data_IF_751509617503
#
_entry.id   IF_751509617503
#
_cell.length_a   1.000
_cell.length_b   1.000
_cell.length_c   1.000
_cell.angle_alpha   90.00
_cell.angle_beta   90.00
_cell.angle_gamma   90.00
#
_symmetry.space_group_name_H-M   'P 1'
#
loop_
_entity.id
_entity.type
_entity.pdbx_description
1 polymer ?
#
# COMPACT_ATOMS: atom_id res chain seq x y z
N UNK A 1 8.15 9.07 3.65
CA UNK A 1 6.76 9.06 4.42
C UNK A 1 5.72 8.24 4.22
N UNK A 2 6.01 7.38 4.97
CA UNK A 2 5.49 5.97 4.45
C UNK A 2 4.89 5.37 6.01
N UNK A 3 3.89 6.14 6.33
CA UNK A 3 3.14 5.69 7.76
C UNK A 3 1.93 6.45 7.63
N UNK A 4 0.68 6.40 7.77
CA UNK A 4 -0.74 7.70 7.47
C UNK A 4 -0.47 8.06 8.72
N UNK A 5 0.19 8.75 9.70
CA UNK A 5 0.93 9.17 10.45
C UNK A 5 1.83 10.13 9.83
N UNK A 6 2.63 9.53 9.38
CA UNK A 6 3.82 10.83 8.34
C UNK A 6 2.96 11.58 7.59
N UNK A 7 1.80 10.98 7.15
CA UNK A 7 1.33 11.48 5.81
C UNK A 7 0.20 12.48 6.43
N UNK A 8 -0.52 11.93 7.29
CA UNK A 8 -1.29 13.00 8.33
C UNK A 8 -0.79 14.67 8.53
N UNK A 9 0.39 13.94 9.47
CA UNK A 9 1.68 15.18 9.96
C UNK A 9 1.74 16.26 8.59
N UNK A 10 2.82 15.44 7.70
CA UNK A 10 2.62 16.73 6.56
C UNK A 10 1.83 17.39 5.87
N UNK A 11 0.64 16.85 5.46
CA UNK A 11 -0.61 17.31 5.14
C UNK A 11 -0.92 18.56 6.10
N UNK A 12 -0.64 18.11 7.25
CA UNK A 12 -1.49 19.64 8.64
C UNK A 12 -0.38 20.60 8.51
N UNK A 13 0.81 20.04 8.69
CA UNK A 13 2.40 20.93 8.26
C UNK A 13 1.87 22.00 7.15
N UNK A 14 1.44 21.18 6.02
CA UNK A 14 1.98 22.12 4.58
C UNK A 14 0.53 23.31 4.88
N UNK A 15 -0.36 22.50 5.61
CA UNK A 15 -1.57 23.43 5.44
C UNK A 15 -1.52 24.54 6.74
N UNK A 16 -0.81 24.52 7.71
CA UNK A 16 -0.33 25.92 8.44
C UNK A 16 0.73 27.03 8.03
N UNK A 17 1.62 26.20 7.06
CA UNK A 17 2.42 27.33 6.24
C UNK A 17 1.36 28.10 5.02
N UNK A 18 0.18 27.13 4.86
CA UNK A 18 -0.42 27.95 3.71
C UNK A 18 -0.89 29.29 3.90
N UNK A 19 -0.75 30.12 3.29
CA UNK A 19 -1.44 31.60 3.04
C UNK A 19 -2.82 31.13 4.13
N UNK A 20 -2.92 32.50 5.22
CA UNK A 20 -4.35 32.40 5.78
C UNK A 20 -5.46 33.13 5.29
N UNK A 21 -5.14 33.69 4.00
CA UNK A 21 -6.71 34.40 3.70
C UNK A 21 -6.89 33.65 2.23
N UNK A 22 -6.53 32.78 1.86
CA UNK A 22 -7.27 31.77 0.24
C UNK A 22 -8.06 30.80 1.13
N UNK A 23 -9.15 29.99 0.88
CA UNK A 23 -10.14 29.38 0.62
C UNK A 23 -9.39 28.25 1.30
N UNK A 24 -9.66 27.40 2.11
CA UNK A 24 -9.76 26.03 2.29
C UNK A 24 -9.52 25.01 1.32
N UNK A 25 -10.37 24.94 0.31
CA UNK A 25 -9.88 24.15 -0.86
C UNK A 25 -8.85 24.70 -1.65
N UNK A 26 -8.54 25.69 -1.60
CA UNK A 26 -7.37 26.42 -2.98
C UNK A 26 -5.80 26.24 -1.70
N UNK A 27 -5.89 26.23 -0.63
CA UNK A 27 -4.92 25.54 0.00
C UNK A 27 -4.90 24.13 0.37
N UNK A 28 -6.10 23.07 0.24
CA UNK A 28 -5.90 21.84 0.21
C UNK A 28 -5.42 21.70 -1.35
N UNK A 29 -5.92 21.63 -2.09
CA UNK A 29 -6.06 21.37 -3.15
C UNK A 29 -4.97 21.15 -4.07
N UNK A 30 -3.89 21.87 -3.94
CA UNK A 30 -2.43 21.42 -3.91
C UNK A 30 -1.42 20.40 -3.07
N UNK A 31 -2.08 20.52 -1.59
CA UNK A 31 -1.32 19.56 -0.85
C UNK A 31 -1.89 18.56 -1.26
N UNK A 32 -2.70 17.96 -2.01
CA UNK A 32 -3.87 16.77 -2.07
C UNK A 32 -3.56 16.88 -3.26
N UNK A 33 -2.71 17.21 -4.60
CA UNK A 33 -2.49 17.35 -5.85
C UNK A 33 -3.16 17.00 -6.57
N UNK A 34 -4.44 17.27 -6.03
CA UNK A 34 -6.10 17.53 -6.96
C UNK A 34 -6.15 18.50 -8.07
N UNK A 35 -6.46 17.72 -9.74
CA UNK A 35 -6.63 18.48 -10.38
C UNK A 35 -7.77 19.65 -11.13
N UNK A 36 -8.72 18.52 -10.30
CA UNK A 36 -10.17 19.43 -10.37
C UNK A 36 -11.09 18.87 -9.19
N UNK A 37 -12.14 19.04 -9.52
CA UNK A 37 -13.68 19.00 -7.86
C UNK A 37 -13.91 17.85 -7.58
N UNK A 38 -14.07 16.48 -8.77
CA UNK A 38 -14.10 15.54 -8.24
C UNK A 38 -12.97 14.97 -7.87
N UNK A 39 -11.50 15.20 -8.37
CA UNK A 39 -10.55 14.35 -7.65
C UNK A 39 -10.08 15.22 -6.08
N UNK A 40 -10.49 16.44 -6.24
CA UNK A 40 -10.25 16.95 -4.51
C UNK A 40 -11.60 16.48 -3.68
N UNK A 41 -12.46 16.66 -4.13
CA UNK A 41 -13.30 15.58 -3.16
C UNK A 41 -13.41 14.60 -2.72
N UNK A 42 -13.00 13.97 -3.97
CA UNK A 42 -12.34 11.91 -3.53
C UNK A 42 -10.83 12.48 -2.86
N UNK A 43 -10.06 12.85 -2.82
CA UNK A 43 -8.92 13.07 -2.11
C UNK A 43 -9.05 13.71 -0.72
N UNK A 44 -9.75 14.80 -0.31
CA UNK A 44 -10.61 14.95 0.67
C UNK A 44 -11.19 14.25 1.23
N UNK A 45 -11.90 12.58 0.47
CA UNK A 45 -12.58 12.06 1.07
C UNK A 45 -11.32 10.91 2.10
N UNK A 46 -10.58 10.55 1.52
CA UNK A 46 -9.59 10.04 2.10
C UNK A 46 -8.92 11.00 3.31
N UNK A 47 -8.16 12.24 3.03
CA UNK A 47 -7.65 12.72 4.28
C UNK A 47 -8.62 12.69 5.27
N UNK A 48 -9.79 12.79 5.16
CA UNK A 48 -11.10 12.48 6.41
C UNK A 48 -11.22 11.29 7.33
N UNK A 49 -10.59 10.18 5.93
CA UNK A 49 -10.63 8.84 6.84
C UNK A 49 -9.28 8.51 7.43
N UNK A 50 -7.65 9.57 7.10
CA UNK A 50 -6.83 9.24 7.35
C UNK A 50 -6.53 8.92 9.01
N UNK A 51 -7.47 10.12 10.19
CA UNK A 51 -7.05 10.25 11.12
C UNK A 51 -7.48 8.94 12.09
N UNK A 52 -8.59 8.52 11.53
CA UNK A 52 -9.16 6.85 11.94
C UNK A 52 -7.94 5.94 11.26
N UNK A 53 -7.40 6.14 10.12
CA UNK A 53 -6.30 4.97 9.70
C UNK A 53 -5.34 4.81 10.84
N UNK A 54 -4.75 6.34 11.49
CA UNK A 54 -3.58 6.52 11.88
C UNK A 54 -3.85 5.91 13.54
N UNK A 55 -5.15 6.27 14.01
CA UNK A 55 -5.95 5.37 15.31
C UNK A 55 -5.58 3.77 15.51
N UNK A 56 -6.45 3.34 14.59
CA UNK A 56 -6.41 1.95 14.34
C UNK A 56 -4.84 1.35 14.19
N UNK A 57 -3.94 1.60 13.53
CA UNK A 57 -2.56 1.39 13.10
C UNK A 57 -1.87 1.45 14.69
N UNK A 58 -2.08 2.77 15.40
CA UNK A 58 -1.28 3.11 16.46
C UNK A 58 -1.75 1.61 17.52
N UNK A 59 -2.78 2.00 17.33
CA UNK A 59 -3.43 1.18 18.97
C UNK A 59 -3.22 -0.46 18.26
N UNK A 60 -2.83 -1.20 16.76
CA UNK A 60 -2.41 -2.16 16.67
C UNK A 60 -0.99 -2.70 16.89
N UNK A 61 -0.42 -1.35 16.72
CA UNK A 61 1.53 -1.37 16.68
C UNK A 61 2.18 -1.29 18.15
N UNK A 62 0.98 -0.97 19.03
CA UNK A 62 1.53 -0.43 20.27
C UNK A 62 1.78 -1.25 21.47
N UNK A 63 3.04 -1.49 22.33
CA UNK A 63 3.14 -2.55 22.87
C UNK A 63 2.49 -1.96 24.38
N UNK A 64 1.32 -3.06 24.54
CA UNK A 64 0.25 -2.72 26.24
C UNK A 64 1.24 -2.26 27.03
N UNK A 65 2.44 -2.51 27.44
CA UNK A 65 3.49 -2.82 29.02
C UNK A 65 4.43 -1.56 28.51
N UNK A 66 4.54 -0.90 27.77
CA UNK A 66 5.42 -0.09 27.24
C UNK A 66 4.99 1.40 26.77
N UNK A 67 4.01 1.46 25.98
CA UNK A 67 3.67 2.19 25.23
C UNK A 67 2.27 3.05 25.68
N UNK A 68 1.90 4.70 25.90
CA UNK A 68 0.86 4.69 25.88
C UNK A 68 0.16 4.90 24.74
N UNK A 69 -0.96 4.29 24.56
CA UNK A 69 -1.86 4.53 23.38
C UNK A 69 -2.21 6.07 23.33
N UNK A 70 -3.29 6.34 24.74
CA UNK A 70 -3.84 8.05 24.44
C UNK A 70 -2.74 8.78 25.03
N UNK A 71 -1.43 8.87 25.34
CA UNK A 71 -0.60 9.91 24.97
C UNK A 71 -0.73 9.91 23.73
N UNK A 72 -0.19 8.51 22.56
CA UNK A 72 0.12 9.02 21.72
C UNK A 72 -1.39 9.76 20.09
N UNK A 73 -2.25 9.55 20.99
CA UNK A 73 -4.05 10.17 20.57
C UNK A 73 -4.09 11.14 21.08
N UNK A 74 -3.63 12.81 21.43
CA UNK A 74 -3.84 13.35 22.31
C UNK A 74 -4.16 14.31 21.06
N UNK A 75 -3.76 14.32 19.93
CA UNK A 75 -3.73 14.98 18.79
C UNK A 75 -5.49 14.88 18.13
N UNK A 76 -5.86 13.77 18.27
CA UNK A 76 -7.12 13.52 17.71
C UNK A 76 -8.33 14.27 17.85
N UNK A 77 -8.63 14.59 18.67
CA UNK A 77 -9.63 15.47 19.67
C UNK A 77 -9.42 17.28 18.36
N UNK A 78 -8.75 17.49 18.55
CA UNK A 78 -8.04 18.44 17.39
C UNK A 78 -7.96 18.53 16.38
N UNK A 79 -7.48 17.62 15.66
CA UNK A 79 -7.54 17.50 14.27
C UNK A 79 -8.79 16.81 13.84
N UNK A 80 -9.40 16.11 14.13
CA UNK A 80 -10.83 15.99 14.04
C UNK A 80 -11.52 16.90 13.64
N UNK A 81 -11.66 17.68 14.23
CA UNK A 81 -12.53 18.99 14.51
C UNK A 81 -12.19 20.09 13.61
N UNK A 82 -10.34 20.30 13.65
CA UNK A 82 -9.80 20.89 12.17
C UNK A 82 -10.44 20.41 11.08
N UNK A 83 -10.42 19.34 10.28
CA UNK A 83 -10.93 18.27 8.95
C UNK A 83 -12.23 18.70 8.96
N UNK A 84 -13.24 18.68 9.93
CA UNK A 84 -14.51 19.01 10.13
C UNK A 84 -14.99 19.99 9.76
N UNK A 85 -14.09 20.98 10.08
CA UNK A 85 -14.76 22.64 9.25
C UNK A 85 -13.76 22.62 8.32
N UNK A 86 -12.91 22.06 7.44
CA UNK A 86 -12.48 22.43 6.76
C UNK A 86 -13.33 21.93 5.93
N UNK A 87 -14.47 20.66 6.20
CA UNK A 87 -15.83 20.54 4.68
C UNK A 87 -15.70 21.95 4.71
N UNK A 88 -16.30 23.16 5.12
CA UNK A 88 -16.64 23.91 4.52
C UNK A 88 -15.44 24.93 3.53
N UNK A 89 -15.75 24.27 2.58
CA UNK A 89 -14.36 24.55 1.60
C UNK A 89 -13.96 25.78 1.47
N UNK A 90 -15.16 26.79 0.95
CA UNK A 90 -15.02 28.25 0.97
C UNK A 90 -14.42 29.30 1.96
N UNK A 91 -14.56 28.57 2.92
CA UNK A 91 -14.04 29.31 4.35
C UNK A 91 -12.59 29.72 4.39
N UNK A 92 -12.09 31.08 5.01
CA UNK A 92 -11.16 30.74 5.06
C UNK A 92 -10.09 29.85 5.61
N UNK A 93 -9.06 29.26 5.02
CA UNK A 93 -8.15 28.60 5.56
C UNK A 93 -7.54 28.93 6.60
N UNK A 94 -7.17 30.05 7.51
CA UNK A 94 -7.18 30.43 9.07
C UNK A 94 -8.15 29.41 9.96
N UNK A 95 -9.49 29.60 10.14
CA UNK A 95 -10.24 29.30 10.57
C UNK A 95 -10.27 27.49 11.17
N UNK A 96 -9.29 27.07 9.90
CA UNK A 96 -8.76 25.45 10.29
C UNK A 96 -7.62 25.61 10.86
N UNK A 97 -6.75 26.28 10.52
CA UNK A 97 -5.37 26.37 10.92
C UNK A 97 -5.20 26.94 12.78
N UNK A 98 -6.02 27.12 13.05
CA UNK A 98 -6.43 28.21 14.20
C UNK A 98 -6.57 26.42 15.39
N UNK A 99 -7.40 25.76 14.91
CA UNK A 99 -7.68 24.75 15.57
C UNK A 99 -6.90 23.11 15.76
N UNK A 100 -6.06 23.28 15.29
CA UNK A 100 -4.56 22.74 16.23
C UNK A 100 -3.26 23.37 15.66
N UNK A 101 -2.01 22.76 16.50
CA UNK A 101 -1.05 23.45 16.72
C UNK A 101 0.49 22.34 16.25
N UNK A 102 1.44 23.52 16.13
CA UNK A 102 2.80 21.81 16.06
C UNK A 102 2.89 21.19 17.01
N UNK A 103 1.90 21.04 18.60
CA UNK A 103 2.21 19.90 19.20
C UNK A 103 1.59 18.94 18.76
N UNK A 104 0.20 19.25 18.29
CA UNK A 104 -0.57 17.66 17.40
C UNK A 104 0.01 17.51 16.30
N UNK A 105 0.75 17.86 15.74
CA UNK A 105 2.23 17.82 14.31
C UNK A 105 3.24 16.67 15.34
N UNK A 106 3.63 17.22 16.54
CA UNK A 106 4.65 16.66 17.23
C UNK A 106 4.14 15.15 17.34
N UNK A 107 2.76 15.20 18.06
CA UNK A 107 2.42 13.33 18.45
C UNK A 107 2.08 12.86 17.23
N UNK A 108 1.56 13.20 16.12
CA UNK A 108 1.60 12.57 15.17
C UNK A 108 3.16 11.93 14.36
N UNK A 109 3.94 12.73 14.41
CA UNK A 109 5.37 12.59 14.09
C UNK A 109 5.73 11.50 15.13
N UNK A 110 5.57 11.12 16.28
CA UNK A 110 5.82 10.19 17.40
C UNK A 110 5.01 9.21 17.03
N UNK A 111 3.43 9.24 16.34
CA UNK A 111 3.07 8.21 15.86
C UNK A 111 3.63 7.32 14.72
N UNK A 112 4.03 8.55 13.80
CA UNK A 112 4.97 8.06 12.89
C UNK A 112 5.92 7.40 12.89
N UNK A 113 6.80 7.00 14.25
CA UNK A 113 8.33 6.62 14.92
C UNK A 113 7.63 5.58 15.01
N UNK A 114 6.61 5.37 16.04
CA UNK A 114 6.44 4.24 16.48
C UNK A 114 5.55 2.91 14.98
N UNK A 115 4.81 3.66 14.34
CA UNK A 115 5.18 2.95 13.08
C UNK A 115 5.54 2.41 12.02
N UNK A 116 6.50 3.35 12.10
CA UNK A 116 7.83 3.16 11.03
C UNK A 116 8.68 1.84 11.73
N UNK A 117 8.91 1.77 13.41
CA UNK A 117 9.54 1.00 14.22
C UNK A 117 8.92 -0.54 13.42
N UNK A 118 7.38 -0.44 14.00
CA UNK A 118 6.86 -1.94 13.45
C UNK A 118 6.52 -2.15 12.07
N UNK A 119 7.04 -1.63 10.66
CA UNK A 119 7.49 -1.56 9.28
C UNK A 119 5.94 -2.00 8.81
N UNK A 120 4.79 -0.99 9.58
CA UNK A 120 2.98 -1.38 9.22
C UNK A 120 3.28 -1.35 7.37
N UNK A 121 4.08 -0.61 6.88
CA UNK A 121 3.99 -0.20 5.18
C UNK A 121 5.45 -0.09 4.87
N UNK A 122 5.81 -0.41 3.11
CA UNK A 122 6.76 -0.81 3.01
C UNK A 122 7.51 0.73 3.01
N UNK A 123 8.94 0.70 3.08
CA UNK A 123 9.52 2.09 2.71
C UNK A 123 10.08 2.24 1.29
N UNK A 124 8.99 3.00 0.59
CA UNK A 124 9.51 3.41 -0.90
C UNK A 124 10.30 4.52 -0.76
N UNK A 125 11.47 5.36 -1.32
CA UNK A 125 11.67 6.12 -1.75
C UNK A 125 11.34 6.88 -2.34
N UNK A 126 11.15 8.27 -2.31
CA UNK A 126 10.55 9.15 -3.34
C UNK A 126 10.83 9.62 -4.57
N UNK A 127 12.84 8.82 -4.74
CA UNK A 127 13.24 9.35 -5.95
C UNK A 127 12.30 7.88 -7.05
N UNK A 128 12.23 6.75 -6.35
CA UNK A 128 12.13 5.61 -6.86
C UNK A 128 10.41 5.73 -7.18
N UNK A 129 9.37 6.48 -6.84
CA UNK A 129 8.06 6.92 -7.27
C UNK A 129 8.03 7.36 -8.46
N UNK A 130 9.41 8.67 -7.81
CA UNK A 130 8.92 9.57 -9.27
C UNK A 130 9.39 9.32 -10.70
N UNK A 131 10.06 7.91 -10.32
CA UNK A 131 10.98 7.19 -11.40
C UNK A 131 9.62 6.44 -12.20
N UNK A 132 9.48 5.46 -11.15
CA UNK A 132 7.73 4.92 -11.73
C UNK A 132 7.09 5.57 -11.89
N UNK A 133 6.72 6.97 -11.87
CA UNK A 133 5.70 7.78 -12.33
C UNK A 133 5.78 7.82 -13.49
N UNK A 134 6.75 8.94 -13.45
CA UNK A 134 7.76 8.98 -15.06
C UNK A 134 7.62 7.72 -16.00
N UNK A 135 7.90 6.99 -15.66
CA UNK A 135 8.14 5.33 -16.76
C UNK A 135 6.32 5.10 -17.23
N UNK A 136 5.89 4.72 -16.21
CA UNK A 136 4.34 4.87 -16.38
C UNK A 136 3.74 6.11 -17.14
N UNK A 137 4.01 7.25 -17.22
CA UNK A 137 3.39 8.21 -17.99
C UNK A 137 4.27 7.76 -19.47
N UNK A 138 4.94 7.79 -19.68
CA UNK A 138 5.46 7.78 -20.71
C UNK A 138 5.41 6.68 -21.85
N UNK A 139 5.34 5.57 -20.82
CA UNK A 139 3.96 4.24 -21.53
C UNK A 139 2.98 4.56 -22.06
N UNK A 140 2.17 5.46 -21.12
CA UNK A 140 1.21 5.74 -21.35
C UNK A 140 0.55 7.03 -22.64
N UNK A 141 2.18 7.55 -23.09
CA UNK A 141 2.03 8.69 -23.99
C UNK A 141 2.30 8.03 -25.32
N UNK A 142 3.28 7.14 -25.08
CA UNK A 142 4.09 6.35 -26.32
C UNK A 142 2.67 5.08 -26.64
N UNK A 143 1.76 4.99 -25.82
CA UNK A 143 0.69 3.85 -26.36
C UNK A 143 -0.24 4.77 -26.93
N UNK A 144 -0.78 6.05 -26.17
CA UNK A 144 -1.56 6.98 -26.85
C UNK A 144 -1.13 7.23 -28.56
N UNK A 145 0.13 7.47 -28.84
CA UNK A 145 0.68 7.43 -29.89
C UNK A 145 0.91 6.36 -31.23
N UNK A 146 0.13 5.30 -30.57
CA UNK A 146 0.79 4.24 -31.01
C UNK A 146 -0.62 3.83 -32.04
N UNK A 147 -0.40 3.86 -33.72
CA UNK A 147 -0.82 3.81 -34.89
C UNK A 147 -1.59 2.32 -34.86
N UNK A 148 -0.60 1.12 -34.94
CA UNK A 148 -0.81 -0.21 -35.40
C UNK A 148 -1.61 -1.17 -34.16
N UNK A 149 -1.96 -0.04 -33.12
CA UNK A 149 -2.48 -1.22 -31.46
C UNK A 149 -3.80 -1.29 -31.94
N UNK A 150 -4.66 -2.38 -32.28
CA UNK A 150 -6.39 -2.20 -31.85
C UNK A 150 -6.49 -1.67 -30.94
N UNK A 151 -7.73 -0.70 -31.28
CA UNK A 151 -8.08 0.29 -30.65
C UNK A 151 -8.93 0.24 -29.27
N UNK A 152 -9.37 -1.27 -29.39
CA UNK A 152 -9.96 -2.00 -27.89
C UNK A 152 -8.99 -2.67 -26.78
N UNK A 153 -8.06 -2.76 -27.33
CA UNK A 153 -6.74 -3.33 -26.60
C UNK A 153 -5.73 -2.14 -25.85
N UNK A 154 -5.67 -0.72 -27.16
CA UNK A 154 -5.35 0.72 -26.99
C UNK A 154 -6.24 1.15 -25.63
N UNK A 155 -6.96 1.17 -25.63
CA UNK A 155 -8.17 1.97 -24.70
C UNK A 155 -8.14 1.04 -23.47
N UNK A 156 -8.22 0.00 -23.50
CA UNK A 156 -8.10 -1.12 -22.31
C UNK A 156 -7.07 -0.36 -21.45
N UNK A 157 -5.45 -0.78 -22.02
CA UNK A 157 -3.95 -0.76 -21.50
C UNK A 157 -4.07 0.75 -21.23
N UNK A 158 -4.73 1.82 -21.78
CA UNK A 158 -4.78 3.01 -21.43
C UNK A 158 -5.83 3.69 -19.88
N UNK A 159 -6.29 3.03 -20.14
CA UNK A 159 -7.47 3.11 -18.65
C UNK A 159 -6.76 3.01 -17.63
N UNK A 160 -5.91 1.49 -17.65
CA UNK A 160 -5.54 0.82 -16.68
C UNK A 160 -4.22 1.45 -16.26
N UNK A 161 -3.31 2.22 -17.29
CA UNK A 161 -2.61 2.84 -17.05
C UNK A 161 -2.86 4.80 -16.29
N UNK A 162 -3.48 5.24 -16.47
CA UNK A 162 -4.35 6.13 -15.95
C UNK A 162 -5.01 5.76 -14.60
N UNK A 163 -5.46 4.94 -14.28
CA UNK A 163 -5.86 4.35 -12.72
C UNK A 163 -4.53 4.15 -12.10
N UNK A 164 -3.21 3.50 -12.79
CA UNK A 164 -1.85 3.78 -11.99
C UNK A 164 -1.57 5.12 -11.66
N UNK A 165 -1.49 6.06 -12.85
CA UNK A 165 -0.97 7.16 -12.49
C UNK A 165 -1.81 7.98 -11.51
N UNK A 166 -3.18 7.64 -11.35
CA UNK A 166 -4.27 8.61 -10.07
C UNK A 166 -3.54 7.87 -9.45
N UNK A 167 -3.54 6.57 -8.97
CA UNK A 167 -2.70 5.98 -7.64
C UNK A 167 -1.09 6.53 -7.37
N UNK A 168 -0.41 6.93 -8.45
CA UNK A 168 0.38 8.09 -7.66
C UNK A 168 0.00 9.12 -6.94
N UNK A 169 -0.74 9.84 -7.85
CA UNK A 169 -1.54 11.06 -7.24
C UNK A 169 -2.16 11.07 -5.57
N UNK A 170 -3.01 10.05 -5.72
CA UNK A 170 -3.41 9.02 -3.88
C UNK A 170 -2.66 9.19 -3.07
N UNK A 171 -1.12 8.82 -3.52
CA UNK A 171 -0.05 7.96 -2.64
C UNK A 171 0.46 8.86 -1.60
N UNK A 172 0.50 10.22 -1.92
CA UNK A 172 0.62 11.57 -0.73
C UNK A 172 -0.60 11.32 0.63
N UNK A 173 -1.81 10.36 0.29
CA UNK A 173 -2.72 10.58 1.38
C UNK A 173 -2.91 9.07 1.92
N UNK A 174 -3.11 7.97 0.72
CA UNK A 174 -3.15 6.42 0.69
C UNK A 174 -2.01 6.11 1.55
N UNK A 175 -0.98 5.99 0.56
CA UNK A 175 0.24 5.69 0.59
C UNK A 175 0.49 4.23 -0.47
N UNK A 176 1.32 3.49 0.09
CA UNK A 176 1.32 2.10 -0.89
C UNK A 176 0.05 1.11 -1.26
N UNK A 177 -1.05 1.69 -0.58
CA UNK A 177 -2.37 1.10 -0.66
C UNK A 177 -3.20 1.54 -1.66
N UNK A 178 -3.15 2.81 -2.18
CA UNK A 178 -2.92 2.99 -3.63
C UNK A 178 -2.65 2.41 -4.68
N UNK A 179 -1.90 2.70 -4.59
CA UNK A 179 -0.84 1.56 -5.67
C UNK A 179 -0.88 -0.23 -5.51
N UNK A 180 -1.07 -0.90 -4.37
CA UNK A 180 -1.76 -1.61 -4.11
C UNK A 180 -3.23 -2.16 -5.06
N UNK A 181 -4.16 -1.41 -4.90
CA UNK A 181 -5.70 -0.95 -5.36
C UNK A 181 -5.24 -1.04 -6.91
N UNK A 182 -5.00 -0.06 -7.13
CA UNK A 182 -4.93 0.32 -8.85
C UNK A 182 -4.34 -1.11 -9.40
N UNK A 183 -3.56 -1.72 -9.07
CA UNK A 183 -2.53 -2.58 -9.32
C UNK A 183 -4.01 -4.09 -9.19
N UNK A 184 -4.34 -4.19 -8.40
CA UNK A 184 -5.36 -5.22 -8.49
C UNK A 184 -6.49 -4.91 -9.29
N UNK A 185 -7.14 -3.92 -9.49
CA UNK A 185 -7.94 -3.63 -10.55
C UNK A 185 -7.60 -3.73 -11.71
N UNK A 186 -6.06 -3.51 -11.79
CA UNK A 186 -5.59 -3.31 -13.71
C UNK A 186 -5.51 -4.81 -13.59
N UNK A 187 -5.00 -5.93 -13.15
CA UNK A 187 -4.97 -7.51 -13.27
C UNK A 187 -6.14 -8.05 -13.14
N UNK A 188 -7.39 -7.90 -11.63
CA UNK A 188 -8.69 -7.86 -12.30
C UNK A 188 -9.42 -7.34 -13.62
N UNK A 189 -9.03 -6.56 -14.33
CA UNK A 189 -9.61 -5.62 -15.36
C UNK A 189 -9.24 -6.81 -16.70
N UNK A 190 -8.10 -7.30 -16.49
CA UNK A 190 -7.07 -8.14 -17.36
C UNK A 190 -7.65 -10.05 -17.35
N UNK A 191 -8.05 -10.62 -16.42
CA UNK A 191 -8.76 -11.31 -15.95
C UNK A 191 -10.13 -11.21 -16.43
N UNK A 192 -10.99 -10.61 -16.09
CA UNK A 192 -12.56 -10.71 -16.70
C UNK A 192 -12.75 -9.82 -18.25
N UNK A 193 -11.83 -8.98 -18.74
CA UNK A 193 -12.42 -8.54 -20.15
C UNK A 193 -11.88 -9.58 -20.63
N UNK A 194 -11.20 -10.94 -20.51
CA UNK A 194 -10.91 -11.77 -21.72
C UNK A 194 -9.59 -11.08 -22.81
N UNK A 195 -8.95 -10.35 -22.60
CA UNK A 195 -8.05 -9.53 -23.73
C UNK A 195 -7.00 -10.27 -23.87
N UNK A 196 -7.13 -11.57 -23.01
CA UNK A 196 -5.45 -12.24 -23.43
C UNK A 196 -5.44 -13.19 -25.05
N UNK A 197 -6.74 -13.36 -25.30
CA UNK A 197 -6.70 -14.50 -26.55
C UNK A 197 -6.76 -13.53 -27.60
N UNK A 198 -6.99 -12.10 -27.32
CA UNK A 198 -6.89 -10.76 -28.49
C UNK A 198 -5.16 -10.69 -28.42
N UNK A 199 -4.86 -10.16 -27.58
CA UNK A 199 -3.68 -10.10 -27.03
C UNK A 199 -2.49 -10.90 -28.28
N UNK A 200 -2.96 -12.63 -28.28
CA UNK A 200 -2.45 -13.23 -28.78
C UNK A 200 -2.72 -13.82 -30.42
N UNK A 201 -3.66 -12.68 -30.77
CA UNK A 201 -4.21 -12.83 -32.55
C UNK A 201 -3.46 -11.84 -33.14
N UNK A 202 -2.78 -10.53 -32.27
CA UNK A 202 -2.45 -9.65 -32.65
C UNK A 202 -1.13 -9.52 -32.16
N UNK A 203 -0.16 -9.78 -33.14
CA UNK A 203 1.61 -9.35 -33.32
C UNK A 203 1.80 -8.27 -32.69
N UNK A 204 0.93 -7.35 -33.11
CA UNK A 204 1.50 -5.99 -32.96
C UNK A 204 1.21 -5.57 -31.42
N UNK A 205 0.59 -6.39 -30.96
CA UNK A 205 0.47 -5.78 -29.05
C UNK A 205 1.02 -6.47 -28.77
N UNK A 206 2.11 -7.33 -28.89
CA UNK A 206 2.54 -8.18 -28.35
C UNK A 206 3.85 -7.54 -27.33
N UNK A 207 4.18 -6.37 -28.29
CA UNK A 207 5.51 -5.79 -27.35
C UNK A 207 4.74 -4.57 -26.84
N UNK A 208 3.88 -3.72 -26.85
CA UNK A 208 2.88 -2.95 -25.89
C UNK A 208 2.04 -3.93 -24.21
N UNK A 209 2.04 -4.97 -24.91
CA UNK A 209 1.52 -6.09 -23.26
C UNK A 209 2.71 -6.48 -22.58
N UNK A 210 3.90 -6.62 -23.24
CA UNK A 210 5.21 -7.14 -22.58
C UNK A 210 5.38 -5.59 -22.14
N UNK A 211 5.50 -4.63 -22.63
CA UNK A 211 6.08 -3.20 -21.65
C UNK A 211 5.02 -2.93 -20.78
N UNK A 212 3.84 -2.94 -20.58
CA UNK A 212 2.83 -3.03 -19.77
C UNK A 212 2.87 -3.71 -19.05
N UNK A 213 2.94 -4.97 -19.02
CA UNK A 213 3.39 -5.92 -17.86
C UNK A 213 4.21 -6.20 -17.03
N UNK A 214 5.30 -5.30 -17.84
CA UNK A 214 6.73 -4.98 -16.90
C UNK A 214 6.58 -4.12 -15.75
N UNK A 215 5.70 -2.90 -16.75
CA UNK A 215 5.69 -1.91 -15.74
C UNK A 215 4.65 -2.40 -14.79
N UNK A 216 3.42 -2.54 -14.49
CA UNK A 216 2.63 -3.52 -13.44
C UNK A 216 3.65 -4.26 -12.59
N UNK A 217 4.59 -4.94 -13.33
CA UNK A 217 5.61 -6.18 -11.88
C UNK A 217 6.61 -5.37 -11.48
N UNK A 218 6.61 -4.37 -11.99
CA UNK A 218 7.83 -2.93 -11.13
C UNK A 218 7.12 -2.48 -9.99
N UNK A 219 5.97 -2.06 -10.36
CA UNK A 219 5.33 -1.16 -9.11
C UNK A 219 5.11 -2.36 -7.89
N UNK A 220 4.20 -3.57 -8.17
CA UNK A 220 3.83 -4.63 -7.57
C UNK A 220 5.03 -4.86 -7.27
N UNK A 221 6.61 -5.06 -7.52
CA UNK A 221 7.59 -5.58 -6.33
C UNK A 221 7.97 -4.21 -5.23
N UNK A 222 7.58 -3.34 -6.07
CA UNK A 222 7.78 -1.86 -4.75
C UNK A 222 7.15 -1.74 -4.02
N UNK A 223 5.53 -2.31 -3.91
CA UNK A 223 4.43 -2.23 -3.01
C UNK A 223 4.76 -3.80 -1.68
N UNK A 224 5.35 -4.72 -2.59
CA UNK A 224 5.65 -5.86 -1.64
C UNK A 224 4.82 -6.46 -0.87
N UNK A 225 3.39 -6.68 -2.14
CA UNK A 225 2.33 -7.67 -1.59
C UNK A 225 3.19 -9.21 -1.92
N UNK A 226 3.04 -9.76 -1.40
CA UNK A 226 2.72 -11.29 -1.54
C UNK A 226 1.55 -11.86 -2.47
N UNK A 227 1.53 -12.12 -3.41
CA UNK A 227 0.08 -12.61 -3.91
C UNK A 227 -0.13 -12.01 -5.45
N UNK A 228 0.39 -11.20 -5.88
CA UNK A 228 -0.21 -10.49 -7.26
C UNK A 228 0.87 -10.86 -8.10
N UNK A 229 1.60 -11.44 -7.92
CA UNK A 229 2.35 -12.16 -8.72
C UNK A 229 2.07 -13.20 -9.36
N UNK A 230 0.98 -14.15 -8.58
CA UNK A 230 0.86 -15.18 -9.02
C UNK A 230 -0.40 -15.46 -10.47
N UNK A 231 -1.03 -14.03 -10.56
CA UNK A 231 -2.21 -14.20 -11.55
C UNK A 231 -0.95 -14.17 -13.10
N UNK A 232 -0.04 -13.29 -12.97
CA UNK A 232 0.83 -13.21 -13.88
C UNK A 232 1.27 -14.32 -14.50
N UNK A 233 1.04 -14.05 -15.79
CA UNK A 233 1.96 -15.69 -16.98
C UNK A 233 3.25 -16.06 -16.65
N UNK A 234 3.53 -17.13 -16.89
CA UNK A 234 4.72 -17.70 -16.28
C UNK A 234 6.08 -17.18 -16.57
N UNK A 235 5.75 -16.80 -18.19
CA UNK A 235 7.21 -15.91 -18.30
C UNK A 235 7.75 -14.69 -17.72
N UNK A 236 6.44 -14.10 -17.13
CA UNK A 236 6.52 -12.72 -16.29
C UNK A 236 7.03 -12.97 -14.61
N UNK A 237 6.68 -14.22 -14.06
CA UNK A 237 7.08 -14.56 -12.90
C UNK A 237 8.67 -14.93 -12.57
N UNK A 238 9.46 -15.31 -14.04
CA UNK A 238 10.58 -15.11 -14.03
C UNK A 238 11.58 -13.61 -13.81
N UNK A 239 10.84 -12.88 -14.76
CA UNK A 239 10.91 -11.31 -14.83
C UNK A 239 10.97 -11.12 -13.29
N UNK A 240 10.13 -11.28 -12.36
CA UNK A 240 9.92 -10.60 -11.35
C UNK A 240 10.22 -11.32 -10.45
N UNK A 241 10.83 -12.63 -10.34
CA UNK A 241 11.83 -13.21 -9.74
C UNK A 241 13.43 -12.53 -9.50
N UNK A 242 13.48 -12.44 -10.99
CA UNK A 242 15.09 -11.64 -11.23
C UNK A 242 14.92 -10.36 -10.94
N UNK A 243 14.04 -9.48 -10.52
CA UNK A 243 14.18 -7.97 -9.80
C UNK A 243 13.85 -8.05 -8.54
N UNK A 244 13.20 -8.84 -8.10
CA UNK A 244 12.74 -9.19 -6.42
C UNK A 244 14.71 -9.52 -6.11
N UNK A 245 15.22 -8.45 -5.05
CA UNK A 245 15.95 -8.47 -3.61
C UNK A 245 15.94 -9.99 -3.54
N UNK A 246 17.00 -10.48 -3.69
CA UNK A 246 16.77 -12.27 -2.90
C UNK A 246 16.51 -12.20 -1.44
N UNK A 247 15.27 -12.76 -1.04
CA UNK A 247 14.36 -12.20 0.21
C UNK A 247 15.54 -13.87 0.87
N UNK A 248 16.69 -13.91 0.35
CA UNK A 248 17.84 -15.17 1.23
C UNK A 248 18.99 -14.47 1.98
N UNK A 249 18.62 -13.63 3.00
CA UNK A 249 19.54 -13.55 3.93
C UNK A 249 19.19 -13.78 5.68
N UNK A 250 18.98 -14.84 6.16
CA UNK A 250 18.59 -15.01 7.43
C UNK A 250 17.49 -15.34 8.08
N UNK A 251 17.06 -16.95 7.45
CA UNK A 251 16.06 -17.24 8.40
C UNK A 251 16.60 -19.02 9.18
N UNK A 252 17.08 -19.60 9.87
CA UNK A 252 17.57 -20.79 10.54
C UNK A 252 16.34 -21.33 9.85
N UNK A 253 16.78 -22.29 9.58
CA UNK A 253 15.28 -23.64 8.83
C UNK A 253 15.51 -24.32 10.30
N UNK A 254 14.24 -24.00 11.00
CA UNK A 254 13.42 -24.88 11.68
C UNK A 254 13.05 -26.18 10.52
N UNK A 255 14.12 -27.68 10.41
CA UNK A 255 13.44 -28.42 9.35
C UNK A 255 12.65 -28.91 11.03
N UNK A 256 11.17 -29.22 10.37
CA UNK A 256 10.01 -30.16 11.00
C UNK A 256 10.38 -31.34 10.46
N UNK A 257 11.11 -32.43 10.82
CA UNK A 257 11.24 -33.73 10.30
C UNK A 257 9.75 -34.19 10.88
N UNK A 258 8.33 -34.39 10.39
CA UNK A 258 7.71 -35.23 10.29
C UNK A 258 8.00 -36.50 9.79
N UNK A 259 8.88 -37.23 9.97
CA UNK A 259 8.60 -38.80 9.88
C UNK A 259 7.28 -39.60 9.96
N UNK A 260 6.90 -39.80 9.28
CA UNK A 260 5.55 -41.04 9.51
C UNK A 260 6.57 -42.15 8.67
N UNK A 261 6.84 -43.04 9.79
CA UNK A 261 7.20 -44.79 9.41
C UNK A 261 7.00 -45.30 11.05
N UNK A 262 5.60 -45.75 11.32
CA UNK A 262 4.97 -46.72 11.97
C UNK A 262 5.42 -47.73 11.60
N UNK A 263 6.15 -48.69 12.29
CA UNK A 263 6.46 -49.67 12.31
C UNK A 263 6.55 -50.09 13.79
N UNK A 264 5.92 -50.71 14.36
CA UNK A 264 5.91 -51.27 15.40
C UNK A 264 5.72 -53.16 15.44
N UNK A 265 7.08 -53.60 15.60
CA UNK A 265 7.14 -55.23 15.33
C UNK A 265 7.09 -55.42 16.93
N UNK A 266 6.08 -56.85 16.60
CA UNK A 266 6.19 -57.44 18.01
C UNK A 266 7.18 -58.47 17.86
N UNK A 267 8.01 -58.98 19.06
CA UNK A 267 8.77 -59.74 19.55
C UNK A 267 8.67 -59.81 20.85
N UNK A 268 9.19 -61.08 21.28
CA UNK A 268 8.69 -61.87 22.36
C UNK A 268 9.52 -61.72 23.89
N UNK A 269 8.91 -62.06 25.10
CA UNK A 269 9.53 -62.32 26.28
C UNK A 269 10.48 -63.62 26.55
N UNK A 270 10.80 -63.66 27.75
CA UNK A 270 10.12 -63.81 29.15
C UNK A 270 11.52 -63.56 29.84
N UNK A 271 10.82 -64.08 31.34
CA UNK A 271 11.62 -63.85 32.58
C UNK A 271 11.45 -62.89 33.41
N UNK A 272 11.49 -62.82 34.69
CA UNK A 272 11.36 -64.03 35.99
C UNK A 272 10.91 -62.58 37.20
N UNK A 273 10.00 -62.99 37.86
CA UNK A 273 9.56 -63.00 39.11
C UNK A 273 9.90 -62.41 40.30
N UNK A 274 9.16 -61.74 40.86
CA UNK A 274 9.15 -61.97 42.36
C UNK A 274 8.52 -61.43 43.12
N UNK A 275 7.47 -62.44 43.71
CA UNK A 275 6.29 -62.07 44.60
C UNK A 275 5.55 -61.00 45.18
N UNK A 276 3.96 -61.18 45.29
CA UNK A 276 3.10 -60.38 45.82
C UNK A 276 3.66 -60.33 47.83
N UNK A 277 2.66 -60.19 48.73
CA UNK A 277 1.39 -59.17 48.53
C UNK A 277 0.97 -58.13 49.87
N UNK A 278 -0.35 -57.91 49.13
CA UNK A 278 -1.31 -57.43 50.64
C UNK A 278 -1.42 -56.17 51.39
N UNK A 279 -1.65 -55.08 50.96
CA UNK A 279 -2.76 -54.42 52.42
C UNK A 279 -2.01 -54.35 53.83
N UNK A 280 -2.25 -52.96 54.58
CA UNK A 280 -3.31 -52.31 54.54
C UNK A 280 -2.99 -50.70 54.56
#
# INVERSE_FOLDING_TARGET
MNSPAARLANILKRLLEANKNISTKDALAPILGSADGVEFARSFGYLIGLPQQVAAAVTNAADPDHDDVDWYLQWRPTVDRALSQAWAFTSAVHSVQQLYSSNDIIYLEACGNLLGRARIEPRIAPETLDDLWQKTQDLRDDLFNAEDLPADLKSFMLDQLEGILRAFREFIIRGPEALAEAINQAVGATVTSRIMPRIQESPEAQPWWKKFSVQIALITSLIGIPGTVLALPPAYQAAVEAISPSAEAGRPTSTIVIDQSVNIELDQSPSEDDSAPSHP
#
